data_IF_231596488725
#
_entry.id   IF_231596488725
#
_cell.length_a   1.000
_cell.length_b   1.000
_cell.length_c   1.000
_cell.angle_alpha   90.00
_cell.angle_beta   90.00
_cell.angle_gamma   90.00
#
_symmetry.space_group_name_H-M   'P 1'
#
loop_
_entity.id
_entity.type
_entity.pdbx_description
1 polymer ?
#
# COMPACT_ATOMS: atom_id res chain seq x y z
N UNK A 1 -52.03 36.58 -11.47
CA UNK A 1 -51.31 35.83 -10.34
C UNK A 1 -51.48 34.45 -11.04
N UNK A 2 -50.16 33.38 -10.41
CA UNK A 2 -49.90 32.30 -11.12
C UNK A 2 -50.64 31.18 -10.74
N UNK A 3 -51.01 30.69 -10.87
CA UNK A 3 -52.38 29.25 -10.81
C UNK A 3 -51.54 28.50 -9.65
N UNK A 4 -51.92 27.74 -8.87
CA UNK A 4 -51.61 26.59 -8.20
C UNK A 4 -50.59 26.00 -8.67
N UNK A 5 -51.14 25.36 -9.87
CA UNK A 5 -50.77 24.60 -10.64
C UNK A 5 -49.28 25.05 -11.27
N UNK A 6 -49.32 26.04 -11.27
CA UNK A 6 -48.31 26.62 -11.88
C UNK A 6 -46.75 27.21 -10.98
N UNK A 7 -47.55 27.25 -9.41
CA UNK A 7 -46.68 27.47 -8.68
C UNK A 7 -45.82 25.95 -8.04
N UNK A 8 -46.83 25.10 -8.32
CA UNK A 8 -46.31 23.39 -7.96
C UNK A 8 -45.03 22.77 -9.08
N UNK A 9 -45.45 23.79 -9.81
CA UNK A 9 -44.71 23.05 -11.31
C UNK A 9 -43.42 23.67 -11.51
N UNK A 10 -43.66 25.01 -11.37
CA UNK A 10 -42.48 25.85 -10.77
C UNK A 10 -41.48 25.22 -9.67
N UNK A 11 -42.31 24.87 -8.24
CA UNK A 11 -41.32 24.45 -7.35
C UNK A 11 -40.77 22.75 -7.99
N UNK A 12 -41.53 22.33 -8.70
CA UNK A 12 -41.29 20.78 -9.02
C UNK A 12 -39.77 21.23 -9.85
N UNK A 13 -39.62 21.94 -11.23
CA UNK A 13 -38.99 22.40 -11.56
C UNK A 13 -37.33 22.93 -11.18
N UNK A 14 -37.72 23.75 -10.19
CA UNK A 14 -36.83 24.31 -9.46
C UNK A 14 -35.61 23.08 -8.40
N UNK A 15 -36.55 21.98 -8.02
CA UNK A 15 -36.20 20.70 -7.42
C UNK A 15 -35.70 19.86 -8.59
N UNK A 16 -36.05 19.72 -9.71
CA UNK A 16 -35.21 18.88 -10.86
C UNK A 16 -33.80 19.22 -10.85
N UNK A 17 -33.56 20.84 -10.79
CA UNK A 17 -32.46 20.87 -11.27
C UNK A 17 -31.84 21.40 -9.71
N UNK A 18 -32.10 20.97 -8.97
CA UNK A 18 -31.48 20.60 -7.42
C UNK A 18 -30.98 18.76 -7.90
N UNK A 19 -31.82 18.35 -7.99
CA UNK A 19 -31.83 16.82 -8.59
C UNK A 19 -30.69 16.69 -9.52
N UNK A 20 -30.64 17.46 -10.36
CA UNK A 20 -29.34 17.38 -11.39
C UNK A 20 -28.29 17.42 -10.69
N UNK A 21 -28.19 18.58 -10.21
CA UNK A 21 -27.17 19.00 -9.32
C UNK A 21 -26.32 18.00 -8.19
N UNK A 22 -27.35 17.07 -7.60
CA UNK A 22 -27.19 15.77 -7.13
C UNK A 22 -27.07 14.63 -7.50
N UNK A 23 -27.91 14.15 -8.68
CA UNK A 23 -27.07 13.25 -9.68
C UNK A 23 -25.54 13.03 -10.10
N UNK A 24 -25.00 14.84 -9.91
CA UNK A 24 -23.69 15.43 -10.83
C UNK A 24 -22.95 14.61 -9.61
N UNK A 25 -23.21 15.23 -8.70
CA UNK A 25 -22.28 14.91 -7.04
C UNK A 25 -22.51 13.87 -6.87
N UNK A 26 -23.60 12.38 -7.11
CA UNK A 26 -23.69 11.45 -7.13
C UNK A 26 -22.80 10.80 -7.98
N UNK A 27 -22.89 11.35 -9.45
CA UNK A 27 -22.17 10.48 -10.31
C UNK A 27 -20.07 10.66 -9.63
N UNK A 28 -20.05 11.97 -8.88
CA UNK A 28 -18.88 12.18 -8.49
C UNK A 28 -18.51 11.18 -7.91
N UNK A 29 -19.07 10.87 -6.52
CA UNK A 29 -19.65 10.38 -5.59
C UNK A 29 -19.22 9.07 -5.95
N UNK A 30 -20.17 8.68 -6.93
CA UNK A 30 -20.02 6.72 -7.38
C UNK A 30 -18.56 6.85 -8.50
N UNK A 31 -17.80 7.82 -9.21
CA UNK A 31 -16.79 7.76 -9.40
C UNK A 31 -15.64 7.33 -8.21
N UNK A 32 -16.04 8.55 -7.19
CA UNK A 32 -15.23 8.54 -5.79
C UNK A 32 -15.48 6.72 -4.90
N UNK A 33 -16.47 6.23 -5.14
CA UNK A 33 -17.07 5.06 -4.52
C UNK A 33 -16.67 4.03 -5.35
N UNK A 34 -16.67 3.93 -6.87
CA UNK A 34 -16.15 3.36 -7.66
C UNK A 34 -14.36 3.25 -7.63
N UNK A 35 -14.11 4.58 -7.72
CA UNK A 35 -12.05 4.49 -6.91
C UNK A 35 -12.25 4.03 -5.57
N UNK A 36 -13.34 4.07 -4.63
CA UNK A 36 -12.82 3.58 -2.96
C UNK A 36 -13.18 2.26 -3.08
N UNK A 37 -13.71 1.53 -3.87
CA UNK A 37 -14.02 0.35 -4.10
C UNK A 37 -12.61 -0.50 -4.66
N UNK A 38 -12.46 -0.16 -5.66
CA UNK A 38 -11.27 -0.10 -6.01
C UNK A 38 -9.84 0.05 -4.37
N UNK A 39 -10.08 1.03 -4.28
CA UNK A 39 -9.33 1.43 -3.22
C UNK A 39 -9.43 0.74 -1.64
N UNK A 40 -10.72 0.12 -1.42
CA UNK A 40 -11.30 -0.82 -0.12
C UNK A 40 -10.69 -1.78 -0.51
N UNK A 41 -10.25 -2.07 -1.97
CA UNK A 41 -9.16 -3.48 -1.86
C UNK A 41 -8.15 -2.78 -2.00
N UNK A 42 -7.49 -1.63 -2.24
CA UNK A 42 -6.09 -0.98 -2.58
C UNK A 42 -6.35 0.25 -1.47
N UNK A 43 -5.92 0.67 -0.29
CA UNK A 43 -6.07 1.46 0.56
C UNK A 43 -5.53 2.51 0.19
N UNK A 44 -6.51 4.05 0.12
CA UNK A 44 -5.83 5.36 -0.12
C UNK A 44 -5.09 6.33 0.28
N UNK A 45 -3.83 6.75 -0.07
CA UNK A 45 -3.09 7.91 0.24
C UNK A 45 -3.43 9.64 -0.79
N UNK A 46 -3.19 10.35 0.18
CA UNK A 46 -3.51 11.93 -0.07
C UNK A 46 -2.84 12.58 0.25
N UNK A 47 -2.33 13.76 -0.38
CA UNK A 47 -1.37 14.80 -0.13
C UNK A 47 -2.02 15.35 0.76
N UNK A 48 -1.17 16.27 1.80
CA UNK A 48 -1.43 17.66 2.51
C UNK A 48 -2.11 18.23 2.45
N UNK A 49 -2.38 18.61 1.06
CA UNK A 49 -3.04 19.92 0.21
C UNK A 49 -4.29 19.29 -0.12
N UNK A 50 -4.42 18.08 -0.36
CA UNK A 50 -5.94 17.38 -0.83
C UNK A 50 -7.26 16.37 0.36
N UNK A 51 -5.83 16.15 1.68
CA UNK A 51 -6.85 16.05 2.97
C UNK A 51 -7.43 16.71 3.29
N UNK A 52 -7.61 18.23 2.67
CA UNK A 52 -8.08 18.93 3.28
C UNK A 52 -8.91 19.81 2.57
N UNK A 53 -9.05 19.52 1.36
CA UNK A 53 -10.20 18.98 -0.53
C UNK A 53 -11.17 17.74 -0.23
N UNK A 54 -10.75 16.83 0.39
CA UNK A 54 -11.69 16.09 0.53
C UNK A 54 -12.80 15.60 1.35
N UNK A 55 -11.76 16.42 2.77
CA UNK A 55 -13.15 16.80 4.20
C UNK A 55 -13.65 18.35 3.43
N UNK A 56 -13.36 18.97 2.59
CA UNK A 56 -14.45 19.94 2.08
C UNK A 56 -15.11 19.63 1.07
N UNK A 57 -15.31 18.69 0.39
CA UNK A 57 -15.87 17.78 -0.54
C UNK A 57 -16.95 17.00 -0.10
N UNK A 58 -16.75 16.45 1.24
CA UNK A 58 -17.42 15.59 2.52
C UNK A 58 -18.21 16.87 2.97
N UNK A 59 -17.89 18.03 3.46
CA UNK A 59 -18.10 18.58 3.68
C UNK A 59 -19.18 19.47 3.05
N UNK A 60 -18.87 19.78 1.95
CA UNK A 60 -20.16 20.13 0.79
C UNK A 60 -21.10 18.82 0.39
N UNK A 61 -20.63 17.85 0.52
CA UNK A 61 -21.57 17.01 0.45
C UNK A 61 -22.68 16.56 1.89
N UNK A 62 -21.84 17.16 2.81
CA UNK A 62 -23.01 17.09 4.43
C UNK A 62 -24.13 18.16 3.82
N UNK A 63 -23.30 19.30 3.28
CA UNK A 63 -24.13 21.05 2.89
C UNK A 63 -25.59 20.02 1.99
N UNK A 64 -24.77 19.51 0.76
CA UNK A 64 -26.42 19.15 -0.22
C UNK A 64 -27.32 17.94 0.81
N UNK A 65 -26.47 17.17 1.43
CA UNK A 65 -27.75 16.41 2.04
C UNK A 65 -28.20 16.49 3.18
N UNK A 66 -27.90 17.69 3.90
CA UNK A 66 -28.83 18.38 4.88
C UNK A 66 -30.25 18.90 4.39
N UNK A 67 -30.13 19.82 2.85
CA UNK A 67 -31.77 19.83 1.82
C UNK A 67 -32.31 18.25 1.83
N UNK A 68 -31.39 17.38 1.76
CA UNK A 68 -32.39 15.87 1.53
C UNK A 68 -32.75 15.66 2.47
N UNK A 69 -32.80 15.88 3.82
CA UNK A 69 -33.44 15.95 4.98
C UNK A 69 -35.28 16.86 5.19
N UNK A 70 -34.91 17.52 4.89
CA UNK A 70 -35.86 18.73 4.03
C UNK A 70 -37.09 17.91 2.65
N UNK A 71 -36.34 17.40 1.85
CA UNK A 71 -36.89 16.92 1.05
C UNK A 71 -37.32 15.62 1.70
N UNK A 72 -36.89 14.72 2.75
CA UNK A 72 -37.55 13.34 3.50
C UNK A 72 -38.79 13.84 3.85
N UNK A 73 -38.60 14.74 5.34
CA UNK A 73 -39.70 15.46 6.01
C UNK A 73 -40.93 16.05 4.78
N UNK A 74 -40.56 16.81 3.64
CA UNK A 74 -42.04 16.79 2.32
C UNK A 74 -42.74 15.45 1.96
N UNK A 75 -41.55 14.36 1.21
CA UNK A 75 -42.09 13.32 0.84
C UNK A 75 -43.00 12.67 2.04
N UNK A 76 -42.71 12.89 3.46
CA UNK A 76 -43.50 11.81 4.36
C UNK A 76 -45.04 12.90 4.50
N UNK A 77 -44.55 14.72 4.45
CA UNK A 77 -45.48 14.79 4.33
C UNK A 77 -46.71 14.75 3.24
N UNK A 78 -45.76 14.79 2.48
CA UNK A 78 -46.94 14.22 1.28
C UNK A 78 -47.14 13.05 1.43
N UNK A 79 -46.82 12.05 1.77
CA UNK A 79 -47.31 10.35 1.99
C UNK A 79 -48.62 10.39 3.32
N UNK A 80 -48.28 11.35 4.15
CA UNK A 80 -49.31 11.31 5.00
C UNK A 80 -50.49 11.91 5.13
N UNK A 81 -50.50 12.98 4.16
CA UNK A 81 -51.83 13.68 3.38
C UNK A 81 -53.12 12.99 2.95
N UNK A 82 -54.04 12.89 3.85
CA UNK A 82 -55.30 12.23 3.30
C UNK A 82 -55.60 13.05 2.03
N UNK A 83 -55.43 14.09 2.33
CA UNK A 83 -56.62 15.36 1.34
C UNK A 83 -55.91 16.00 -0.28
N UNK A 84 -54.66 15.33 -0.58
CA UNK A 84 -53.84 16.06 -1.65
C UNK A 84 -54.62 14.67 -2.97
N UNK A 85 -55.23 15.06 -4.10
CA UNK A 85 -55.29 14.18 -5.43
C UNK A 85 -53.93 14.28 -6.04
N UNK A 86 -52.89 13.91 -5.78
CA UNK A 86 -51.39 13.79 -6.14
C UNK A 86 -52.04 11.94 -6.61
N UNK A 87 -51.73 11.99 -8.09
CA UNK A 87 -51.39 10.53 -8.59
C UNK A 87 -51.12 9.56 -8.25
N UNK A 88 -51.47 8.57 -7.98
CA UNK A 88 -51.57 7.07 -7.59
C UNK A 88 -49.25 6.67 -8.05
N UNK A 89 -49.02 7.45 -8.91
CA UNK A 89 -48.10 7.24 -10.06
C UNK A 89 -47.19 8.11 -9.12
N UNK A 90 -47.50 9.64 -8.91
CA UNK A 90 -46.41 10.62 -7.80
C UNK A 90 -46.34 9.74 -6.87
N UNK A 91 -47.11 9.56 -6.28
CA UNK A 91 -47.03 8.63 -4.58
C UNK A 91 -45.80 7.60 -5.05
N UNK A 92 -46.00 6.44 -5.90
CA UNK A 92 -45.08 5.44 -6.03
C UNK A 92 -44.12 6.02 -6.34
N UNK A 93 -43.71 7.10 -7.40
CA UNK A 93 -42.31 7.52 -7.41
C UNK A 93 -41.63 8.50 -6.41
N UNK A 94 -42.21 9.16 -5.82
CA UNK A 94 -42.24 9.53 -4.09
C UNK A 94 -41.19 8.69 -3.32
N UNK A 95 -41.88 7.60 -2.85
CA UNK A 95 -41.84 6.33 -2.31
C UNK A 95 -40.40 5.98 -2.46
N UNK A 96 -40.19 5.49 -3.84
CA UNK A 96 -39.05 4.75 -4.22
C UNK A 96 -37.91 6.29 -4.76
N UNK A 97 -37.91 7.31 -4.84
CA UNK A 97 -37.07 8.29 -4.45
C UNK A 97 -36.49 8.70 -2.80
N UNK A 98 -37.62 8.29 -1.87
CA UNK A 98 -36.87 8.20 -0.30
C UNK A 98 -36.52 7.16 -0.15
N UNK A 99 -36.58 5.71 -0.91
CA UNK A 99 -35.52 4.79 -0.79
C UNK A 99 -34.66 4.64 -1.16
N UNK A 100 -34.33 5.02 -1.90
CA UNK A 100 -32.92 5.77 -3.04
C UNK A 100 -32.21 7.23 -2.09
N UNK A 101 -32.71 7.84 -1.51
CA UNK A 101 -32.22 8.94 -0.97
C UNK A 101 -31.65 8.24 0.59
N UNK A 102 -32.26 7.52 1.36
CA UNK A 102 -32.73 6.81 2.46
C UNK A 102 -30.89 6.04 2.29
N UNK A 103 -30.86 5.49 1.25
CA UNK A 103 -30.10 4.11 1.24
C UNK A 103 -28.66 5.08 0.97
N UNK A 104 -28.30 5.96 -0.32
CA UNK A 104 -27.23 6.95 -0.38
C UNK A 104 -27.23 7.54 0.83
N UNK A 105 -27.70 8.04 2.03
CA UNK A 105 -27.74 8.88 3.39
C UNK A 105 -26.96 8.05 4.06
N UNK A 106 -27.32 6.77 4.08
CA UNK A 106 -26.71 5.30 5.06
C UNK A 106 -25.10 5.16 4.44
N UNK A 107 -25.17 4.87 2.99
CA UNK A 107 -23.61 5.16 2.45
C UNK A 107 -22.54 6.06 2.61
N UNK A 108 -23.54 7.76 2.62
CA UNK A 108 -22.65 8.21 2.98
C UNK A 108 -21.62 8.50 4.60
N UNK A 109 -22.83 7.71 5.41
CA UNK A 109 -22.21 7.86 6.51
C UNK A 109 -21.53 6.99 6.55
N UNK A 110 -21.55 5.26 6.03
CA UNK A 110 -20.24 4.82 6.13
C UNK A 110 -18.87 5.23 5.93
N UNK A 111 -18.84 5.94 4.53
CA UNK A 111 -18.22 6.32 4.02
C UNK A 111 -17.16 7.73 5.01
N UNK A 112 -18.32 8.42 5.50
CA UNK A 112 -17.58 9.85 6.35
C UNK A 112 -16.90 8.91 7.52
N UNK A 113 -17.48 7.72 7.87
CA UNK A 113 -17.01 7.06 9.06
C UNK A 113 -15.72 6.57 8.87
N UNK A 114 -15.22 5.85 8.20
CA UNK A 114 -14.09 5.16 6.97
C UNK A 114 -13.28 6.00 7.06
N UNK A 115 -13.29 7.19 6.50
CA UNK A 115 -12.45 8.46 6.13
C UNK A 115 -12.11 8.87 7.48
N UNK A 116 -13.10 9.62 8.31
CA UNK A 116 -12.62 9.79 9.64
C UNK A 116 -11.59 8.82 10.38
N UNK A 117 -11.76 7.25 9.96
CA UNK A 117 -11.17 6.53 10.94
C UNK A 117 -9.31 6.48 10.33
N UNK A 118 -9.44 6.21 8.79
CA UNK A 118 -8.26 6.46 7.61
C UNK A 118 -7.73 7.71 7.90
N UNK A 119 -7.87 9.36 8.62
CA UNK A 119 -7.11 10.41 8.88
C UNK A 119 -6.39 10.34 10.44
N UNK A 120 -7.67 9.55 11.12
CA UNK A 120 -6.85 8.80 12.31
C UNK A 120 -5.64 8.24 12.51
N UNK A 121 -5.93 7.02 11.85
CA UNK A 121 -4.88 6.21 11.73
C UNK A 121 -3.71 7.46 10.84
N UNK A 122 -3.76 7.66 9.80
CA UNK A 122 -3.10 8.49 9.36
C UNK A 122 -2.17 9.44 10.49
N UNK A 123 -3.02 10.03 11.33
CA UNK A 123 -2.24 10.59 12.51
C UNK A 123 -1.40 10.39 13.39
N UNK A 124 -1.86 8.86 13.93
CA UNK A 124 -1.16 8.14 14.87
C UNK A 124 -0.12 7.43 13.86
N UNK A 125 0.21 7.11 12.88
CA UNK A 125 1.12 7.00 12.30
C UNK A 125 2.40 7.75 12.04
N UNK A 126 1.83 9.20 11.51
CA UNK A 126 2.96 10.36 11.55
C UNK A 126 3.13 10.60 13.11
N UNK A 127 2.86 10.07 13.79
CA UNK A 127 3.28 10.82 15.26
C UNK A 127 4.39 9.80 15.90
N UNK A 128 6.09 10.74 16.44
CA UNK A 128 6.65 9.90 16.82
C UNK A 128 6.66 9.54 18.23
N UNK A 129 5.78 9.86 19.17
CA UNK A 129 5.80 9.25 20.57
C UNK A 129 4.17 8.89 20.44
N UNK A 130 4.07 8.16 20.40
CA UNK A 130 2.29 7.28 20.42
C UNK A 130 2.43 6.75 21.99
N UNK A 131 1.01 7.25 22.40
CA UNK A 131 0.39 6.72 23.61
C UNK A 131 0.35 5.59 23.84
N UNK A 132 0.08 4.59 24.31
CA UNK A 132 -0.45 3.08 24.48
C UNK A 132 -1.94 3.12 24.08
N UNK A 133 -2.51 3.98 24.18
CA UNK A 133 -4.19 3.90 23.37
C UNK A 133 -4.14 4.34 22.30
N UNK A 134 -3.18 4.61 21.34
CA UNK A 134 -2.60 5.38 20.21
C UNK A 134 -2.39 3.90 19.49
N UNK A 135 -1.53 3.41 20.02
CA UNK A 135 -0.65 1.97 19.92
C UNK A 135 -2.45 0.36 19.92
N UNK A 136 -3.13 0.99 20.53
CA UNK A 136 -3.67 0.13 20.56
C UNK A 136 -4.91 0.13 19.48
N UNK A 137 -5.10 1.60 19.24
CA UNK A 137 -6.02 1.97 17.86
C UNK A 137 -5.64 1.93 16.62
N UNK A 138 -4.04 1.51 16.54
CA UNK A 138 -3.64 0.92 15.47
C UNK A 138 -3.70 -0.29 15.40
N UNK A 139 -3.52 -1.49 16.34
CA UNK A 139 -3.16 -2.30 15.61
C UNK A 139 -4.92 -3.14 15.88
N UNK A 140 -5.86 -2.27 16.71
CA UNK A 140 -7.34 -2.75 16.20
C UNK A 140 -7.47 -3.11 14.82
N UNK A 141 -6.97 -1.33 14.23
CA UNK A 141 -7.19 -1.01 12.76
C UNK A 141 -6.17 -2.35 11.80
N UNK A 142 -5.20 -2.65 12.18
CA UNK A 142 -4.32 -3.90 11.57
C UNK A 142 -4.77 -5.27 11.39
N UNK A 143 -5.35 -5.65 12.71
CA UNK A 143 -6.23 -6.74 12.77
C UNK A 143 -7.51 -6.56 12.11
N UNK A 144 -8.63 -5.46 11.99
CA UNK A 144 -9.32 -5.79 11.29
C UNK A 144 -9.33 -5.69 9.70
N UNK A 145 -7.97 -4.87 9.28
CA UNK A 145 -8.21 -5.19 7.83
C UNK A 145 -7.18 -6.52 7.80
N UNK A 146 -6.33 -7.12 8.20
CA UNK A 146 -5.62 -8.31 8.00
C UNK A 146 -6.76 -9.65 7.52
N UNK A 147 -6.49 -10.04 6.57
CA UNK A 147 -7.15 -11.38 6.34
C UNK A 147 -7.25 -12.25 7.32
N UNK A 148 -5.83 -12.65 8.04
CA UNK A 148 -4.88 -14.09 7.84
C UNK A 148 -5.54 -14.30 10.02
N UNK A 149 -5.76 -15.32 10.05
CA UNK A 149 -5.68 -15.40 11.68
C UNK A 149 -4.62 -15.39 12.55
N UNK A 150 -3.44 -15.48 11.64
CA UNK A 150 -2.27 -15.86 12.28
C UNK A 150 -1.81 -14.69 12.11
N UNK A 151 -1.82 -13.90 11.38
CA UNK A 151 -1.74 -12.10 11.49
C UNK A 151 -2.29 -11.58 13.04
N UNK A 152 -3.38 -11.66 12.52
CA UNK A 152 -4.46 -11.53 13.79
C UNK A 152 -3.57 -11.52 14.99
N UNK A 153 -3.75 -12.79 15.06
CA UNK A 153 -3.26 -13.73 16.28
C UNK A 153 -1.63 -12.79 17.26
N UNK A 154 -1.01 -12.77 15.84
CA UNK A 154 0.70 -11.89 15.99
C UNK A 154 0.35 -10.46 16.61
N UNK A 155 -0.22 -9.93 15.67
CA UNK A 155 -0.71 -8.13 16.04
C UNK A 155 -1.30 -8.36 17.62
N UNK A 156 -2.02 -8.89 18.05
CA UNK A 156 -1.98 -9.03 19.68
C UNK A 156 -0.99 -9.14 20.57
N UNK A 157 -0.17 -10.03 20.39
CA UNK A 157 0.94 -10.54 21.06
C UNK A 157 2.26 -9.47 21.12
N UNK A 158 2.24 -8.81 19.26
CA UNK A 158 3.27 -8.17 19.57
C UNK A 158 3.07 -6.63 19.12
N UNK A 159 2.47 -5.95 20.17
CA UNK A 159 2.03 -4.48 20.49
C UNK A 159 2.98 -3.77 19.95
N UNK A 160 4.02 -3.65 20.91
CA UNK A 160 5.43 -2.43 20.94
C UNK A 160 6.24 -2.83 19.69
N UNK A 161 6.24 -4.51 18.91
CA UNK A 161 6.80 -4.27 18.41
C UNK A 161 6.84 -4.40 16.78
N UNK A 162 4.92 -4.50 16.74
CA UNK A 162 4.22 -3.70 15.27
C UNK A 162 4.47 -2.27 15.24
N UNK A 163 4.28 -1.72 16.49
CA UNK A 163 4.32 0.01 16.42
C UNK A 163 5.77 0.68 15.83
N UNK A 164 6.79 -0.40 16.33
CA UNK A 164 8.08 -0.07 15.48
C UNK A 164 8.30 -0.60 13.88
N UNK A 165 7.90 -1.19 14.09
CA UNK A 165 8.01 -1.41 12.25
C UNK A 165 7.07 -0.47 11.33
N UNK A 166 5.82 -0.34 12.16
CA UNK A 166 5.56 1.03 11.33
C UNK A 166 6.49 2.17 11.29
N UNK A 167 6.86 2.76 12.67
CA UNK A 167 7.88 3.72 12.58
C UNK A 167 9.37 3.46 11.26
N UNK A 168 9.60 2.54 11.10
CA UNK A 168 10.19 1.92 10.16
C UNK A 168 9.58 2.07 8.85
N UNK A 169 8.68 1.89 8.08
CA UNK A 169 8.10 1.99 7.20
C UNK A 169 7.44 3.29 7.32
N UNK A 170 6.98 4.35 8.18
CA UNK A 170 6.89 5.69 7.98
C UNK A 170 8.19 6.49 7.76
N UNK A 171 9.20 6.07 8.74
CA UNK A 171 10.26 6.12 7.75
C UNK A 171 10.96 6.50 6.10
N UNK A 172 11.07 5.27 6.13
CA UNK A 172 11.06 4.62 4.39
C UNK A 172 9.75 5.74 3.69
N UNK A 173 8.99 6.00 4.64
CA UNK A 173 7.59 6.61 3.25
C UNK A 173 8.11 8.20 3.04
N UNK A 174 8.89 8.70 4.10
CA UNK A 174 9.30 10.18 4.29
C UNK A 174 10.49 10.35 3.74
N UNK A 175 11.31 9.15 3.24
CA UNK A 175 12.47 9.31 2.46
C UNK A 175 12.14 9.29 1.26
N UNK A 176 11.28 8.58 0.50
CA UNK A 176 10.34 8.67 -0.19
C UNK A 176 9.51 9.89 -0.93
N UNK A 177 9.16 10.39 -0.13
CA UNK A 177 8.37 11.83 -0.25
C UNK A 177 9.78 13.23 -0.46
N UNK A 178 10.74 13.20 0.54
CA UNK A 178 11.96 13.91 0.35
C UNK A 178 12.52 13.43 -1.09
N UNK A 179 12.23 12.27 -1.31
CA UNK A 179 13.15 12.17 -3.25
C UNK A 179 12.48 13.06 -4.50
N UNK A 180 11.32 12.80 -3.79
CA UNK A 180 10.07 13.67 -4.85
C UNK A 180 10.17 14.79 -4.86
N UNK A 181 10.33 16.15 -3.51
CA UNK A 181 10.50 17.19 -3.72
C UNK A 181 11.73 17.49 -4.21
N UNK A 182 13.05 16.67 -3.95
CA UNK A 182 14.21 16.89 -4.95
C UNK A 182 14.60 16.60 -6.26
N UNK A 183 13.17 16.08 -6.80
CA UNK A 183 13.44 15.65 -8.45
C UNK A 183 12.64 16.85 -8.48
N UNK A 184 11.80 17.16 -8.19
CA UNK A 184 10.67 18.68 -8.49
C UNK A 184 11.22 19.85 -8.56
N UNK A 185 12.33 20.09 -7.56
CA UNK A 185 13.01 21.16 -7.74
C UNK A 185 14.26 20.99 -9.07
N UNK A 186 14.68 19.91 -9.29
CA UNK A 186 16.09 19.73 -10.11
C UNK A 186 14.75 20.26 -11.23
N UNK A 187 13.43 19.65 -12.11
CA UNK A 187 13.04 19.72 -12.84
C UNK A 187 12.27 21.18 -13.26
N UNK A 188 12.99 22.08 -12.20
CA UNK A 188 12.10 23.25 -12.21
C UNK A 188 12.92 24.35 -12.62
N UNK A 189 14.45 23.71 -12.07
CA UNK A 189 15.75 24.54 -12.50
C UNK A 189 16.13 24.30 -13.68
N UNK A 190 16.18 23.35 -14.63
CA UNK A 190 16.54 22.73 -16.06
C UNK A 190 15.54 23.23 -17.02
N UNK A 191 13.81 23.80 -16.36
CA UNK A 191 13.20 24.37 -17.37
C UNK A 191 13.37 25.83 -17.04
N UNK A 192 13.98 26.75 -16.34
CA UNK A 192 14.35 28.07 -16.12
C UNK A 192 15.65 28.45 -17.06
N UNK A 193 16.73 27.44 -17.20
CA UNK A 193 17.36 27.45 -18.09
C UNK A 193 17.97 27.47 -19.61
N UNK A 194 16.77 26.09 -19.76
CA UNK A 194 16.02 26.14 -21.05
C UNK A 194 15.27 27.41 -22.01
N UNK A 195 14.63 28.17 -21.17
CA UNK A 195 13.62 28.73 -21.67
C UNK A 195 14.48 30.55 -22.43
N UNK A 196 15.66 30.78 -21.66
CA UNK A 196 16.59 32.25 -21.81
C UNK A 196 16.91 32.58 -23.73
N UNK A 197 16.72 31.69 -24.57
CA UNK A 197 17.00 31.58 -25.97
C UNK A 197 16.09 32.12 -26.85
N UNK A 198 14.68 32.20 -26.66
CA UNK A 198 13.69 31.98 -27.73
C UNK A 198 12.10 32.85 -27.02
N UNK A 199 12.16 33.92 -26.60
CA UNK A 199 10.96 34.51 -26.15
C UNK A 199 10.48 35.27 -27.20
N UNK A 200 9.34 34.76 -28.02
CA UNK A 200 8.29 35.06 -28.60
C UNK A 200 7.77 35.09 -27.88
N UNK A 201 6.30 36.31 -27.50
CA UNK A 201 5.13 36.27 -27.07
C UNK A 201 3.95 35.33 -27.12
N UNK A 202 3.99 33.98 -26.90
CA UNK A 202 2.57 33.29 -27.08
C UNK A 202 1.90 33.43 -25.84
N UNK A 203 0.47 33.24 -26.03
CA UNK A 203 -0.55 33.60 -25.33
C UNK A 203 -0.83 32.52 -24.36
N UNK A 204 -0.62 33.16 -22.48
CA UNK A 204 -0.83 32.45 -21.62
C UNK A 204 -2.17 32.20 -21.72
N UNK A 205 -2.52 31.09 -22.42
CA UNK A 205 -4.00 30.26 -22.27
C UNK A 205 -3.56 28.65 -21.57
N UNK A 206 -3.94 28.59 -20.33
CA UNK A 206 -4.85 27.69 -19.36
C UNK A 206 -3.80 26.38 -19.70
N UNK A 207 -3.24 25.96 -18.66
CA UNK A 207 -1.77 24.99 -17.89
C UNK A 207 -2.96 24.33 -16.78
N UNK A 208 -3.87 24.77 -16.41
CA UNK A 208 -4.65 24.27 -14.81
C UNK A 208 -5.37 22.94 -15.28
N UNK A 209 -6.22 22.66 -16.40
CA UNK A 209 -7.25 21.79 -16.92
C UNK A 209 -6.92 20.53 -17.01
N UNK A 210 -5.22 19.85 -16.93
CA UNK A 210 -4.44 19.06 -17.66
C UNK A 210 -4.16 18.12 -16.24
N UNK A 211 -3.78 18.61 -15.14
CA UNK A 211 -3.35 17.74 -13.86
C UNK A 211 -4.18 16.84 -13.31
N UNK A 212 -5.95 17.19 -13.83
CA UNK A 212 -6.71 15.80 -13.00
C UNK A 212 -7.32 14.54 -13.57
N UNK A 213 -6.07 14.05 -14.22
CA UNK A 213 -6.25 12.49 -15.04
C UNK A 213 -5.42 11.37 -13.94
N UNK A 214 -6.17 10.75 -13.70
CA UNK A 214 -5.87 9.61 -12.89
C UNK A 214 -4.33 9.79 -12.53
N UNK A 215 -3.93 10.16 -10.84
CA UNK A 215 -3.26 9.60 -10.13
C UNK A 215 -2.52 8.04 -9.72
N UNK A 216 -2.30 7.71 -11.14
CA UNK A 216 -1.54 6.46 -10.81
C UNK A 216 -0.77 6.32 -9.54
N UNK A 217 -0.80 5.30 -8.56
CA UNK A 217 0.02 5.07 -7.78
C UNK A 217 1.65 5.50 -8.12
N UNK A 218 2.42 5.39 -7.53
CA UNK A 218 3.86 5.58 -7.29
C UNK A 218 4.17 4.22 -7.39
N UNK A 219 4.64 3.26 -8.34
CA UNK A 219 5.84 2.67 -8.35
C UNK A 219 6.62 2.49 -7.71
N UNK A 220 6.78 1.80 -6.99
CA UNK A 220 8.58 1.50 -6.19
C UNK A 220 8.72 0.15 -5.83
N UNK A 221 10.28 -0.44 -5.62
CA UNK A 221 10.79 -0.97 -5.93
C UNK A 221 11.68 -1.30 -4.42
N UNK A 222 10.74 -2.03 -3.35
CA UNK A 222 11.42 -1.74 -1.46
C UNK A 222 12.51 -3.03 -1.69
N UNK A 223 13.98 -2.91 -1.78
CA UNK A 223 15.06 -3.96 -1.80
C UNK A 223 15.17 -4.13 0.11
N UNK A 224 14.44 -5.04 0.84
CA UNK A 224 14.48 -5.25 1.90
C UNK A 224 15.65 -6.35 2.48
N UNK A 225 16.85 -5.74 3.04
CA UNK A 225 18.03 -6.35 3.24
C UNK A 225 18.26 -6.41 5.21
N UNK A 226 17.90 -7.87 5.21
CA UNK A 226 18.13 -8.65 6.35
C UNK A 226 18.76 -10.14 6.73
N UNK A 227 18.90 -10.41 8.43
CA UNK A 227 19.56 -11.68 8.24
C UNK A 227 17.63 -12.48 8.08
N UNK A 228 18.05 -13.73 7.50
CA UNK A 228 16.62 -14.49 7.21
C UNK A 228 16.87 -15.70 7.45
N UNK A 229 15.82 -16.55 8.01
CA UNK A 229 16.07 -18.08 7.89
C UNK A 229 14.24 -18.47 7.48
N UNK A 230 14.20 -19.58 7.27
CA UNK A 230 12.74 -19.91 7.51
C UNK A 230 12.24 -21.22 9.09
N UNK A 231 11.36 -20.92 9.35
CA UNK A 231 11.23 -22.41 10.22
C UNK A 231 9.64 -23.32 9.76
N UNK A 232 9.63 -24.58 10.11
CA UNK A 232 8.65 -25.72 10.01
C UNK A 232 7.36 -25.29 10.58
N UNK A 233 6.80 -24.12 9.92
CA UNK A 233 5.40 -23.95 10.52
C UNK A 233 4.77 -22.74 9.42
N UNK A 234 3.72 -23.64 8.79
CA UNK A 234 3.43 -22.86 7.38
C UNK A 234 2.09 -22.05 7.49
N UNK A 235 2.14 -21.30 6.60
CA UNK A 235 1.25 -19.76 6.26
C UNK A 235 0.77 -19.88 4.82
N UNK A 236 -0.02 -19.26 4.47
CA UNK A 236 -0.82 -19.17 3.25
C UNK A 236 -0.11 -17.48 3.14
N UNK A 237 0.41 -17.89 1.28
CA UNK A 237 0.85 -16.76 0.98
C UNK A 237 0.66 -15.35 1.00
N UNK A 238 -1.06 -15.63 0.61
CA UNK A 238 -1.63 -14.66 1.33
C UNK A 238 -1.16 -13.55 2.24
N UNK A 239 -0.83 -14.13 3.12
CA UNK A 239 -0.20 -13.39 4.25
C UNK A 239 1.62 -12.84 4.11
N UNK A 240 1.54 -12.78 2.48
CA UNK A 240 2.72 -12.02 2.31
C UNK A 240 2.22 -10.88 1.82
N UNK A 241 1.15 -11.41 1.42
CA UNK A 241 0.65 -10.26 -0.44
C UNK A 241 -0.69 -9.46 0.46
N UNK A 242 -0.80 -9.07 1.44
CA UNK A 242 -2.55 -8.85 2.18
C UNK A 242 -3.09 -8.02 1.34
N UNK A 243 -2.39 -7.22 0.31
CA UNK A 243 -3.10 -6.24 -0.48
C UNK A 243 -2.72 -5.94 -1.68
N UNK A 244 -3.28 -5.02 -2.79
CA UNK A 244 -3.37 -4.61 -3.79
C UNK A 244 -2.22 -3.79 -4.00
N UNK A 245 -1.56 -3.48 -3.13
CA UNK A 245 -0.73 -2.22 -2.73
C UNK A 245 0.57 -2.33 -2.65
N UNK A 246 1.02 -4.28 -2.75
CA UNK A 246 1.90 -4.74 -2.83
C UNK A 246 2.05 -5.73 -4.46
N UNK A 247 2.56 -5.12 -4.75
CA UNK A 247 2.39 -5.50 -6.45
C UNK A 247 3.29 -7.24 -6.66
N UNK A 248 4.33 -7.18 -5.44
CA UNK A 248 4.34 -8.30 -5.22
C UNK A 248 5.32 -8.63 -4.10
N UNK A 249 5.89 -9.98 -4.14
CA UNK A 249 7.01 -10.19 -3.03
C UNK A 249 8.16 -11.38 -3.79
N UNK A 250 8.85 -10.69 -3.89
CA UNK A 250 10.30 -11.19 -4.55
C UNK A 250 11.19 -12.21 -3.73
N UNK A 251 11.50 -13.05 -3.54
CA UNK A 251 12.20 -14.14 -3.28
C UNK A 251 13.61 -14.73 -4.14
N UNK A 252 14.54 -14.41 -3.64
CA UNK A 252 15.44 -14.79 -4.71
C UNK A 252 16.28 -16.21 -4.20
N UNK A 253 16.53 -16.34 -3.03
CA UNK A 253 16.62 -17.44 -2.60
C UNK A 253 16.17 -18.97 -2.58
N UNK A 254 16.45 -19.76 -2.89
CA UNK A 254 15.60 -21.38 -2.72
C UNK A 254 15.18 -21.61 -0.86
N UNK A 255 13.85 -22.11 -0.43
CA UNK A 255 14.33 -22.64 0.59
C UNK A 255 15.42 -23.63 1.05
N UNK A 256 15.74 -23.06 1.87
CA UNK A 256 17.27 -23.79 2.62
C UNK A 256 18.28 -23.19 2.06
N UNK A 257 18.39 -22.51 1.65
CA UNK A 257 19.72 -21.65 0.73
C UNK A 257 20.24 -20.58 1.46
N UNK A 258 21.62 -20.47 1.81
CA UNK A 258 22.39 -19.04 2.09
C UNK A 258 22.49 -17.84 0.77
N UNK A 259 22.26 -17.01 1.49
CA UNK A 259 22.83 -16.27 0.28
C UNK A 259 23.96 -15.34 0.24
N UNK A 260 25.17 -15.46 -0.27
CA UNK A 260 26.11 -14.79 -0.26
C UNK A 260 25.98 -13.39 -0.88
N UNK A 261 26.87 -12.62 -0.22
CA UNK A 261 26.98 -10.88 -0.38
C UNK A 261 26.92 -10.46 -1.71
N UNK A 262 27.33 -11.02 -3.16
CA UNK A 262 27.61 -10.71 -4.41
C UNK A 262 26.62 -11.10 -4.84
N UNK A 263 25.74 -12.37 -4.63
CA UNK A 263 24.35 -12.16 -5.20
C UNK A 263 23.27 -10.82 -4.34
N UNK A 264 23.42 -10.72 -2.79
CA UNK A 264 22.75 -9.72 -1.78
C UNK A 264 22.52 -8.62 -2.80
N UNK A 265 23.80 -8.21 -3.06
CA UNK A 265 23.95 -7.01 -3.95
C UNK A 265 23.42 -6.91 -5.55
N UNK A 266 23.46 -7.64 -6.10
CA UNK A 266 23.13 -7.61 -7.42
C UNK A 266 21.62 -7.77 -7.17
N UNK A 267 21.00 -8.80 -6.48
CA UNK A 267 19.66 -8.28 -5.92
C UNK A 267 19.29 -7.08 -5.57
N UNK A 268 20.13 -6.31 -5.46
CA UNK A 268 19.97 -5.07 -4.68
C UNK A 268 19.81 -4.03 -5.97
N UNK A 269 20.91 -3.87 -6.55
CA UNK A 269 21.09 -3.36 -7.84
C UNK A 269 20.10 -3.82 -8.97
N UNK A 270 19.27 -4.67 -9.15
CA UNK A 270 18.33 -5.13 -9.94
C UNK A 270 18.98 -6.13 -10.88
N UNK A 271 20.31 -6.28 -10.89
CA UNK A 271 21.29 -6.72 -12.07
C UNK A 271 21.50 -8.62 -12.05
N UNK A 272 20.95 -8.72 -11.21
CA UNK A 272 20.69 -10.42 -11.11
C UNK A 272 19.29 -10.85 -12.15
N UNK A 273 19.72 -11.99 -12.99
CA UNK A 273 18.50 -12.42 -13.71
C UNK A 273 18.36 -13.71 -12.93
N UNK A 274 17.64 -15.00 -13.43
CA UNK A 274 17.18 -15.99 -12.89
C UNK A 274 18.76 -16.71 -13.43
N UNK A 275 19.51 -16.81 -14.44
CA UNK A 275 19.88 -17.22 -14.95
C UNK A 275 21.96 -17.16 -14.85
N UNK A 276 21.55 -15.77 -13.71
CA UNK A 276 22.91 -15.58 -13.09
C UNK A 276 22.91 -15.92 -11.74
N UNK A 277 22.39 -16.95 -11.34
CA UNK A 277 22.28 -17.20 -10.08
C UNK A 277 23.26 -18.74 -9.77
N UNK A 278 24.43 -19.21 -9.42
CA UNK A 278 25.17 -19.68 -9.12
C UNK A 278 25.04 -20.58 -7.93
N UNK A 279 24.65 -21.81 -7.73
CA UNK A 279 24.65 -22.63 -6.57
C UNK A 279 25.58 -23.41 -6.15
N UNK A 280 26.17 -23.29 -4.77
CA UNK A 280 27.43 -24.62 -4.73
C UNK A 280 26.43 -24.97 -3.16
N UNK A 281 25.97 -26.29 -3.74
CA UNK A 281 25.61 -27.36 -3.11
C UNK A 281 26.67 -28.20 -2.75
N UNK A 282 26.79 -29.20 -1.16
CA UNK A 282 27.68 -29.65 -1.00
C UNK A 282 27.96 -31.05 -2.12
N UNK A 283 26.77 -31.36 -2.48
CA UNK A 283 26.41 -32.49 -3.48
C UNK A 283 26.09 -32.24 -4.60
N UNK A 284 26.80 -32.35 -6.22
CA UNK A 284 26.62 -31.73 -7.10
C UNK A 284 25.17 -32.15 -7.90
N UNK A 285 24.27 -31.25 -7.39
CA UNK A 285 22.82 -31.89 -8.12
C UNK A 285 22.43 -30.33 -8.59
N UNK A 286 22.01 -30.67 -9.85
CA UNK A 286 21.52 -29.84 -10.68
C UNK A 286 20.12 -29.17 -10.34
N UNK A 287 20.06 -27.80 -9.91
CA UNK A 287 18.83 -27.38 -9.00
C UNK A 287 17.58 -26.66 -10.10
N UNK A 288 16.21 -27.17 -10.55
CA UNK A 288 15.34 -27.83 -11.19
C UNK A 288 14.58 -25.95 -10.88
N UNK A 289 14.33 -25.15 -11.33
CA UNK A 289 14.40 -23.83 -10.52
C UNK A 289 12.74 -23.59 -11.62
N UNK A 290 11.25 -23.42 -11.37
CA UNK A 290 9.95 -23.19 -11.97
C UNK A 290 9.85 -21.84 -12.39
N UNK A 291 9.47 -21.72 -13.84
CA UNK A 291 9.25 -20.29 -14.52
C UNK A 291 8.72 -18.85 -13.49
N UNK A 292 9.38 -18.15 -13.20
CA UNK A 292 8.69 -17.38 -11.94
C UNK A 292 8.90 -17.57 -10.45
N UNK A 293 9.49 -18.66 -10.41
CA UNK A 293 10.12 -19.40 -8.74
C UNK A 293 9.66 -17.38 -8.01
N UNK A 294 10.92 -17.19 -8.21
CA UNK A 294 10.91 -15.89 -7.23
C UNK A 294 9.34 -15.03 -6.77
N UNK A 295 7.83 -15.32 -7.65
CA UNK A 295 7.16 -14.28 -7.46
C UNK A 295 6.17 -14.60 -6.17
N UNK A 296 6.22 -14.46 -5.34
CA UNK A 296 5.24 -14.88 -4.50
C UNK A 296 3.32 -14.51 -4.73
N UNK A 297 3.53 -14.05 -5.80
CA UNK A 297 2.02 -13.44 -6.18
C UNK A 297 1.43 -14.39 -6.97
N UNK A 298 2.24 -15.40 -7.51
CA UNK A 298 2.41 -16.52 -8.83
C UNK A 298 2.71 -17.93 -8.26
N UNK A 299 2.18 -18.00 -6.93
CA UNK A 299 2.06 -19.46 -6.25
C UNK A 299 0.79 -19.72 -5.74
N UNK A 300 -0.44 -18.93 -6.63
CA UNK A 300 -1.76 -19.46 -6.30
C UNK A 300 -2.14 -20.12 -5.17
N UNK A 301 -1.74 -19.28 -4.41
CA UNK A 301 -2.44 -19.21 -2.51
C UNK A 301 -1.59 -20.61 -2.28
N UNK A 302 -0.56 -21.01 -2.65
CA UNK A 302 0.10 -21.96 -1.70
C UNK A 302 0.65 -21.81 -0.26
N UNK A 303 0.80 -22.41 0.24
CA UNK A 303 1.68 -22.44 1.58
C UNK A 303 2.96 -22.46 1.61
N UNK A 304 3.52 -21.23 2.30
CA UNK A 304 4.96 -20.80 2.58
C UNK A 304 5.41 -21.10 3.98
N UNK A 305 6.30 -21.62 4.36
CA UNK A 305 7.22 -21.39 5.54
C UNK A 305 7.14 -20.71 5.92
N UNK A 306 7.21 -19.94 7.46
CA UNK A 306 7.63 -18.62 8.06
C UNK A 306 8.72 -18.09 7.69
N UNK A 307 8.92 -17.48 7.38
CA UNK A 307 10.30 -16.56 6.68
C UNK A 307 10.37 -15.70 8.10
N UNK A 308 11.36 -16.09 8.97
CA UNK A 308 12.13 -15.30 10.16
C UNK A 308 12.68 -14.01 9.92
N UNK A 309 13.09 -12.87 9.37
CA UNK A 309 13.84 -11.67 9.86
C UNK A 309 14.31 -11.49 10.71
N UNK A 310 15.78 -10.70 11.00
CA UNK A 310 16.14 -9.98 12.20
C UNK A 310 17.27 -9.27 11.81
N UNK A 311 17.86 -8.05 12.52
CA UNK A 311 18.22 -7.31 12.16
C UNK A 311 19.82 -7.38 11.56
N UNK A 312 20.32 -6.79 10.88
CA UNK A 312 21.60 -7.36 10.43
C UNK A 312 23.02 -6.77 11.09
N UNK A 313 22.74 -5.63 12.09
CA UNK A 313 23.84 -5.94 13.06
C UNK A 313 23.71 -6.21 14.34
N UNK A 314 24.64 -7.22 15.05
CA UNK A 314 24.50 -7.89 16.00
C UNK A 314 25.53 -7.02 16.95
N UNK A 315 25.10 -5.85 17.57
CA UNK A 315 25.56 -5.21 18.31
C UNK A 315 25.47 -3.43 18.01
N UNK A 316 24.98 -2.68 18.77
CA UNK A 316 25.00 -1.79 19.48
C UNK A 316 25.34 -0.04 18.91
N UNK A 317 25.77 -0.05 17.53
CA UNK A 317 25.81 0.77 16.50
C UNK A 317 24.55 1.44 16.00
N UNK A 318 24.43 1.99 16.87
CA UNK A 318 22.91 2.88 16.33
C UNK A 318 22.82 3.85 15.28
N UNK A 319 23.86 3.51 14.19
CA UNK A 319 23.35 4.09 13.11
C UNK A 319 22.65 3.36 12.06
N UNK A 320 21.48 3.83 11.82
CA UNK A 320 20.09 3.79 10.87
C UNK A 320 20.02 2.60 10.35
N UNK A 321 18.59 2.45 10.61
CA UNK A 321 18.29 2.08 8.70
C UNK A 321 18.91 2.88 7.60
N UNK A 322 19.75 2.12 7.29
CA UNK A 322 20.32 3.11 5.81
C UNK A 322 19.17 2.65 5.18
N UNK A 323 18.40 3.88 4.25
CA UNK A 323 17.63 4.56 3.05
C UNK A 323 18.72 4.60 2.13
N UNK A 324 18.58 3.81 1.62
CA UNK A 324 19.53 4.12 -0.25
C UNK A 324 18.78 4.41 -1.28
N UNK A 325 18.35 5.33 -1.79
CA UNK A 325 18.45 5.06 -3.70
C UNK A 325 19.39 4.35 -4.37
N UNK A 326 19.03 3.28 -4.72
CA UNK A 326 20.06 2.74 -5.65
C UNK A 326 20.07 3.47 -7.01
N UNK A 327 19.29 4.40 -7.31
CA UNK A 327 19.67 4.88 -8.53
C UNK A 327 18.63 3.79 -9.89
N UNK A 328 19.08 4.82 -10.96
CA UNK A 328 18.21 4.05 -12.09
C UNK A 328 17.81 2.72 -12.36
N UNK A 329 16.86 2.01 -12.22
CA UNK A 329 15.68 2.78 -12.79
C UNK A 329 14.81 3.38 -11.47
N UNK A 330 15.28 4.16 -10.95
CA UNK A 330 14.73 5.34 -10.88
C UNK A 330 13.52 5.68 -9.50
N UNK A 331 13.33 4.10 -9.16
CA UNK A 331 12.26 3.82 -8.17
C UNK A 331 12.45 2.57 -7.70
N UNK A 332 13.72 2.30 -6.94
CA UNK A 332 14.35 0.97 -6.37
C UNK A 332 15.04 2.04 -5.33
N UNK A 333 14.86 1.57 -4.05
CA UNK A 333 15.42 2.03 -2.50
C UNK A 333 15.71 0.43 -1.98
N UNK A 334 16.70 0.80 -1.16
CA UNK A 334 17.77 -0.14 -0.34
C UNK A 334 17.40 0.39 1.03
N UNK A 335 16.50 -0.74 1.58
CA UNK A 335 16.19 -0.91 3.28
C UNK A 335 17.05 -1.49 4.08
N UNK A 336 17.97 -1.66 5.20
CA UNK A 336 18.92 -1.76 6.02
C UNK A 336 17.54 -2.50 7.36
N UNK A 337 17.38 -3.50 7.32
CA UNK A 337 16.48 -4.08 8.70
C UNK A 337 17.83 -3.89 10.05
N UNK A 338 17.85 -2.66 10.88
CA UNK A 338 18.62 -2.78 11.46
C UNK A 338 18.29 -2.62 13.22
N UNK A 339 16.99 -2.11 13.47
CA UNK A 339 16.44 -2.28 14.30
C UNK A 339 16.95 -3.50 15.48
N UNK A 340 18.05 -3.69 16.23
CA UNK A 340 17.61 -4.35 17.46
C UNK A 340 16.54 -4.68 18.13
N UNK A 341 15.79 -3.14 18.71
CA UNK A 341 15.14 -3.44 19.62
C UNK A 341 13.45 -4.20 18.95
N UNK A 342 13.47 -4.46 17.64
CA UNK A 342 12.49 -5.13 17.39
C UNK A 342 12.70 -6.69 17.36
N UNK A 343 13.80 -6.77 17.23
CA UNK A 343 14.73 -8.66 17.01
C UNK A 343 13.98 -9.31 16.04
N UNK A 344 13.79 -10.47 16.38
CA UNK A 344 13.75 -11.85 15.20
C UNK A 344 12.43 -11.48 15.27
N UNK A 345 11.41 -11.48 14.09
CA UNK A 345 10.74 -11.39 13.74
C UNK A 345 9.42 -11.93 12.46
N UNK A 346 8.49 -12.09 12.34
CA UNK A 346 8.16 -13.08 11.47
C UNK A 346 7.76 -11.63 10.25
N UNK A 347 8.27 -12.44 8.76
CA UNK A 347 8.73 -10.98 7.65
C UNK A 347 7.01 -10.56 7.17
N UNK A 348 5.96 -11.57 7.28
CA UNK A 348 4.75 -11.04 7.36
C UNK A 348 4.52 -9.82 8.32
N UNK A 349 4.78 -9.90 9.59
CA UNK A 349 4.74 -8.75 10.13
C UNK A 349 4.97 -7.54 9.63
N UNK A 350 6.61 -7.35 8.67
CA UNK A 350 6.60 -6.16 8.07
C UNK A 350 5.93 -6.29 7.14
N UNK A 351 5.46 -6.76 6.21
CA UNK A 351 4.47 -6.67 5.23
C UNK A 351 3.21 -5.82 5.35
N UNK A 352 2.78 -6.43 7.14
CA UNK A 352 1.23 -5.65 7.28
C UNK A 352 1.99 -4.27 7.93
N UNK A 353 2.84 -4.07 8.42
CA UNK A 353 3.40 -2.57 7.99
C UNK A 353 3.17 -1.96 7.05
N UNK A 354 4.08 -2.70 5.84
CA UNK A 354 4.40 -1.82 4.39
C UNK A 354 2.65 -1.47 4.03
N UNK A 355 1.62 -2.73 3.89
CA UNK A 355 0.51 -2.29 3.69
C UNK A 355 -0.54 -1.79 4.53
N UNK A 356 -0.08 -1.26 5.79
CA UNK A 356 -0.97 -0.25 6.42
C UNK A 356 -0.38 1.17 6.35
N UNK A 357 1.04 1.30 5.59
CA UNK A 357 1.89 2.85 5.74
C UNK A 357 1.43 3.06 4.30
N UNK A 358 1.84 2.36 3.14
CA UNK A 358 2.27 2.95 2.10
C UNK A 358 1.24 3.70 1.05
N UNK A 359 0.43 2.43 1.32
CA UNK A 359 -1.00 2.99 0.26
C UNK A 359 -1.75 4.23 1.42
N UNK A 360 -1.81 4.43 2.25
CA UNK A 360 -1.91 5.68 3.05
C UNK A 360 -1.28 7.24 2.54
N UNK A 361 0.12 6.80 1.56
CA UNK A 361 0.73 7.81 0.91
C UNK A 361 0.71 8.17 -0.64
N UNK A 362 -0.24 7.06 -1.35
CA UNK A 362 -0.21 6.53 -2.78
C UNK A 362 0.74 5.77 -3.36
N UNK A 363 1.71 5.01 -2.73
CA UNK A 363 2.99 4.08 -3.32
C UNK A 363 2.44 2.58 -3.30
N UNK A 364 2.46 2.28 -4.22
CA UNK A 364 2.30 0.67 -4.93
C UNK A 364 4.12 0.05 -4.45
N UNK A 365 4.05 -1.15 -3.78
CA UNK A 365 5.22 -1.43 -4.06
C UNK A 365 5.89 -2.99 -4.58
N UNK A 366 6.66 -3.23 -4.69
CA UNK A 366 7.38 -4.10 -5.28
C UNK A 366 8.22 -4.98 -3.90
N UNK A 367 8.01 -6.05 -3.28
CA UNK A 367 9.13 -6.03 -1.78
C UNK A 367 9.85 -7.07 -2.66
N UNK A 368 11.38 -6.85 -2.48
CA UNK A 368 12.76 -7.70 -2.81
C UNK A 368 13.08 -8.10 -1.61
N UNK A 369 13.00 -9.52 -0.89
CA UNK A 369 13.57 -9.84 -0.09
C UNK A 369 15.24 -10.65 0.05
N UNK A 370 15.93 -9.40 0.19
CA UNK A 370 17.50 -10.08 0.35
C UNK A 370 18.01 -10.56 1.20
N UNK A 371 17.59 -12.04 1.52
CA UNK A 371 17.93 -12.45 2.82
C UNK A 371 18.04 -14.16 2.57
N UNK A 372 19.30 -14.43 3.46
CA UNK A 372 19.52 -16.33 3.19
C UNK A 372 17.68 -16.93 3.99
N UNK A 373 17.35 -17.96 3.42
CA UNK A 373 16.27 -18.96 4.21
C UNK A 373 16.84 -19.95 4.47
N UNK A 374 17.81 -20.02 5.07
CA UNK A 374 18.45 -21.64 5.43
C UNK A 374 17.14 -21.84 7.12
N UNK A 375 17.05 -23.37 7.02
CA UNK A 375 15.97 -23.87 8.49
C UNK A 375 16.33 -23.46 9.43
N UNK A 376 15.89 -22.98 10.31
CA UNK A 376 15.96 -23.06 11.84
C UNK A 376 14.58 -23.70 12.29
N UNK A 377 15.52 -24.23 13.53
CA UNK A 377 16.60 -24.51 13.99
C UNK A 377 17.42 -25.56 13.25
N UNK A 378 18.60 -25.43 12.91
CA UNK A 378 19.17 -25.73 11.88
C UNK A 378 18.86 -27.81 11.24
N UNK A 379 18.46 -28.31 12.29
CA UNK A 379 17.80 -29.55 12.38
C UNK A 379 16.43 -29.85 11.98
N UNK A 380 15.80 -28.90 11.96
CA UNK A 380 14.26 -28.52 11.47
C UNK A 380 13.85 -29.67 10.58
N UNK A 381 12.87 -30.77 10.58
CA UNK A 381 12.00 -31.52 9.84
C UNK A 381 11.27 -30.66 8.49
N UNK A 382 11.58 -30.56 7.70
CA UNK A 382 10.57 -29.62 6.61
C UNK A 382 9.75 -30.38 5.74
N UNK A 383 8.67 -30.16 5.28
CA UNK A 383 7.98 -30.73 4.21
C UNK A 383 8.68 -30.39 2.62
N UNK A 384 9.95 -31.02 2.49
CA UNK A 384 10.89 -31.03 1.41
C UNK A 384 9.78 -31.42 0.33
N UNK A 385 9.17 -32.32 -0.38
CA UNK A 385 8.80 -32.50 -1.56
C UNK A 385 7.57 -31.51 -1.54
N UNK A 386 6.74 -30.95 -0.86
CA UNK A 386 6.07 -29.97 -0.92
C UNK A 386 6.63 -28.67 -1.20
N UNK A 387 7.81 -27.94 -0.83
CA UNK A 387 8.28 -26.71 -0.83
C UNK A 387 9.29 -27.32 -2.32
N UNK A 388 9.85 -28.17 -2.56
CA UNK A 388 10.58 -28.10 -3.98
C UNK A 388 9.51 -28.51 -4.95
N UNK A 389 7.68 -28.28 -5.01
CA UNK A 389 7.06 -27.76 -6.19
C UNK A 389 6.34 -26.32 -6.06
N UNK A 390 6.45 -25.85 -5.00
CA UNK A 390 6.32 -24.47 -4.99
C UNK A 390 7.02 -23.62 -5.72
N UNK A 391 8.66 -23.60 -5.13
CA UNK A 391 9.28 -22.78 -5.16
C UNK A 391 11.16 -23.35 -5.66
N UNK A 392 11.58 -24.14 -5.02
CA UNK A 392 12.32 -25.05 -5.10
C UNK A 392 13.04 -25.23 -3.60
N UNK A 393 13.76 -26.38 -3.21
CA UNK A 393 13.87 -26.43 -1.69
C UNK A 393 15.54 -27.27 -2.19
N UNK A 394 16.73 -26.66 -1.10
CA UNK A 394 17.97 -27.22 -1.74
C UNK A 394 18.50 -27.60 -0.73
N UNK A 395 19.47 -28.98 -0.35
CA UNK A 395 20.04 -29.63 0.47
C UNK A 395 20.56 -28.80 1.27
N UNK A 396 20.94 -29.45 2.46
CA UNK A 396 22.07 -28.59 3.80
C UNK A 396 22.93 -28.15 3.24
N UNK A 397 23.23 -26.47 3.57
CA UNK A 397 24.79 -26.24 3.25
C UNK A 397 25.11 -25.36 1.81
N UNK A 398 23.83 -25.74 0.91
CA UNK A 398 23.33 -25.06 -0.11
C UNK A 398 23.89 -23.28 -0.02
N UNK A 399 24.59 -22.88 -0.84
CA UNK A 399 24.95 -21.14 -1.06
C UNK A 399 24.39 -20.53 -2.59
N UNK A 400 23.64 -19.26 -2.40
CA UNK A 400 23.61 -19.15 -3.73
C UNK A 400 24.47 -17.70 -3.81
N UNK A 401 25.26 -17.41 -4.97
CA UNK A 401 25.97 -16.64 -5.91
C UNK A 401 25.58 -16.27 -7.23
N UNK A 402 26.32 -15.36 -7.79
CA UNK A 402 26.27 -14.69 -9.14
C UNK A 402 27.98 -14.95 -9.36
N UNK A 403 28.09 -15.12 -10.44
CA UNK A 403 29.68 -14.23 -11.35
C UNK A 403 29.83 -13.16 -10.84
N UNK A 404 30.66 -13.13 -10.87
CA UNK A 404 31.86 -11.73 -10.31
C UNK A 404 31.38 -10.72 -11.73
N UNK A 405 31.77 -11.94 -12.83
CA UNK A 405 31.42 -10.54 -14.46
C UNK A 405 30.25 -10.27 -14.70
N UNK A 406 29.34 -10.09 -13.73
CA UNK A 406 27.63 -10.07 -13.97
C UNK A 406 27.49 -8.71 -13.18
N UNK A 407 28.72 -8.51 -12.60
CA UNK A 407 29.03 -6.66 -11.76
C UNK A 407 29.83 -6.09 -12.16
N UNK A 408 28.98 -4.66 -13.41
CA UNK A 408 30.25 -3.73 -13.84
C UNK A 408 30.97 -3.22 -13.04
N UNK A 409 30.03 -2.42 -11.90
CA UNK A 409 30.54 -1.33 -11.35
C UNK A 409 30.13 -1.63 -9.69
N UNK A 410 30.64 -1.69 -8.92
CA UNK A 410 30.60 -1.86 -7.22
C UNK A 410 30.51 -0.58 -6.49
N UNK A 411 29.51 -0.30 -6.31
CA UNK A 411 29.40 0.49 -4.80
C UNK A 411 29.98 0.09 -3.31
N UNK A 412 31.32 0.34 -3.52
CA UNK A 412 31.91 -0.29 -1.98
C UNK A 412 31.35 -0.22 -0.67
N UNK A 413 30.47 0.94 -0.53
CA UNK A 413 29.60 0.86 0.61
C UNK A 413 28.50 0.24 1.08
N UNK A 414 27.66 0.20 -0.43
CA UNK A 414 26.59 -0.97 -0.23
C UNK A 414 27.01 -2.66 -0.35
N UNK A 415 27.81 -2.75 -1.01
CA UNK A 415 28.92 -4.19 -1.11
C UNK A 415 29.41 -4.39 0.34
N UNK A 416 29.55 -3.87 0.71
CA UNK A 416 30.75 -3.75 2.38
C UNK A 416 29.29 -3.91 3.35
N UNK A 417 27.86 -3.59 3.17
CA UNK A 417 26.93 -3.81 3.78
C UNK A 417 26.23 -5.30 3.92
N UNK A 418 26.45 -5.59 2.37
CA UNK A 418 25.95 -7.06 1.87
C UNK A 418 27.30 -8.01 2.73
N UNK A 419 28.33 -7.81 2.48
CA UNK A 419 29.29 -8.57 3.02
C UNK A 419 29.16 -8.61 4.73
N UNK A 420 28.91 -7.54 5.47
CA UNK A 420 28.47 -7.83 6.40
C UNK A 420 27.35 -8.66 7.10
N UNK A 421 26.20 -8.73 5.81
CA UNK A 421 24.98 -9.29 6.25
C UNK A 421 25.68 -11.16 6.22
N UNK A 422 26.01 -11.18 5.24
CA UNK A 422 25.84 -12.79 4.43
C UNK A 422 27.60 -13.48 4.26
N UNK A 423 28.33 -12.58 4.62
CA UNK A 423 30.04 -13.10 5.13
C UNK A 423 30.10 -13.06 3.48
N UNK A 424 31.86 -13.48 2.35
CA UNK A 424 32.10 -13.44 1.33
C UNK A 424 31.68 -14.77 1.09
#
# INVERSE_FOLDING_TARGET
>A
MATPGQIVKKKVSSQIGEGEKFADVLKKVARMQESERLEAAAVVGTSKTEEFDSMKILSEAGNILNPSNKLVTMIEKLNSSPVTNASPSLRSSAKESLEIITRLMVHFSIIEESLRKISRIKYIIEKKDRNQDEKRELIEYAIEKSPEPVVKQWLKENVNVFSRLVDLVNFIRQKLDEEEEEEEEEEEEEGEEGEELEREPKKEEVKEDKKEHDRKWKKIELVFLAHGSIVNKMIPTSSLLPSPSITDVLLYSPWNCALKALAGYSIAMGTIQPEHRVFHPEIDEQLNLPQSWNSMRNTELQYVPIIMVSPVVEGGDRQFATFTNLGPPGNRYLITFNDAEIGRVAFYAFMEAIYLVLPLYGYEATVHLAASLTKSPEDAVMPEEYLSQQYAYTVDNTTMTVPVETITDIDEIVFNMFTAVFGD
#
